data_IF_422337454494
#
_entry.id   IF_422337454494
#
_cell.length_a   1.000
_cell.length_b   1.000
_cell.length_c   1.000
_cell.angle_alpha   90.00
_cell.angle_beta   90.00
_cell.angle_gamma   90.00
#
_symmetry.space_group_name_H-M   'P 1'
#
loop_
_entity.id
_entity.type
_entity.pdbx_description
1 polymer ?
#
# COMPACT_ATOMS: atom_id res chain seq x y z
N UNK A 1 15.79 1.40 -3.73
CA UNK A 1 15.53 2.87 -3.49
C UNK A 1 15.06 2.77 -1.92
N UNK A 2 15.64 3.74 -1.23
CA UNK A 2 14.93 3.80 0.40
C UNK A 2 13.75 4.44 0.37
N UNK A 3 13.07 4.52 1.31
CA UNK A 3 11.50 4.92 2.11
C UNK A 3 12.03 5.46 2.97
N UNK A 4 11.21 7.22 3.31
CA UNK A 4 11.52 7.01 4.84
C UNK A 4 9.83 6.04 5.57
N UNK A 5 9.86 6.37 7.05
CA UNK A 5 8.54 5.38 7.57
C UNK A 5 8.73 6.35 8.88
N UNK A 6 7.50 6.93 8.90
CA UNK A 6 7.30 7.92 10.04
C UNK A 6 7.21 6.74 11.20
N UNK A 7 7.18 7.22 12.97
CA UNK A 7 7.85 6.26 14.15
C UNK A 7 5.89 5.41 13.70
N UNK A 8 4.79 6.34 13.44
CA UNK A 8 3.90 5.55 13.37
C UNK A 8 3.07 4.60 12.27
N UNK A 9 3.81 4.79 11.24
CA UNK A 9 3.71 3.89 10.03
C UNK A 9 4.96 2.31 10.08
N UNK A 10 6.07 2.35 10.85
CA UNK A 10 7.20 1.76 11.46
C UNK A 10 5.46 0.60 12.51
N UNK A 11 5.11 1.20 13.15
CA UNK A 11 4.48 0.48 14.46
C UNK A 11 3.46 0.10 13.27
N UNK A 12 2.40 0.32 12.65
CA UNK A 12 1.59 -0.43 11.81
C UNK A 12 1.70 -1.16 11.22
N UNK A 13 3.01 -1.20 10.84
CA UNK A 13 3.56 -2.48 9.62
C UNK A 13 3.71 -3.58 10.40
N UNK A 14 4.30 -3.52 11.76
CA UNK A 14 4.73 -4.14 12.59
C UNK A 14 3.44 -5.16 13.34
N UNK A 15 2.68 -4.08 13.37
CA UNK A 15 1.08 -4.86 14.00
C UNK A 15 0.43 -5.39 13.13
N UNK A 16 0.21 -5.20 11.78
CA UNK A 16 -0.41 -5.63 10.38
C UNK A 16 0.07 -6.79 9.98
N UNK A 17 1.35 -6.41 9.41
CA UNK A 17 2.45 -7.26 8.40
C UNK A 17 2.77 -8.39 9.49
N UNK A 18 3.21 -8.20 10.91
CA UNK A 18 3.43 -9.18 11.81
C UNK A 18 5.09 -9.65 11.52
N UNK A 19 5.78 -8.53 11.06
CA UNK A 19 7.25 -8.66 10.67
C UNK A 19 8.08 -8.12 11.17
N UNK A 20 9.64 -8.67 11.44
CA UNK A 20 10.48 -7.57 12.64
C UNK A 20 10.91 -6.27 12.05
N UNK A 21 11.05 -5.46 12.98
CA UNK A 21 11.57 -3.87 12.29
C UNK A 21 12.58 -3.96 11.11
N UNK A 22 13.45 -4.90 11.22
CA UNK A 22 14.49 -5.16 10.67
C UNK A 22 13.57 -5.40 8.78
N UNK A 23 12.90 -6.11 8.85
CA UNK A 23 11.87 -6.16 7.21
C UNK A 23 11.47 -4.83 7.07
N UNK A 24 10.47 -3.93 8.18
CA UNK A 24 9.47 -2.36 7.72
C UNK A 24 10.19 -2.11 6.65
N UNK A 25 11.39 -1.53 6.83
CA UNK A 25 11.90 -0.46 5.17
C UNK A 25 11.60 -1.49 4.33
N UNK A 26 12.28 -3.04 4.00
CA UNK A 26 12.22 -3.82 3.12
C UNK A 26 10.60 -3.89 2.61
N UNK A 27 9.86 -4.02 3.50
CA UNK A 27 7.95 -4.29 3.18
C UNK A 27 7.63 -2.52 2.41
N UNK A 28 8.38 -1.73 3.24
CA UNK A 28 7.42 -0.71 1.99
C UNK A 28 8.51 -0.38 1.39
N UNK A 29 9.61 -0.29 0.65
CA UNK A 29 10.61 -0.51 -0.14
C UNK A 29 9.96 -0.95 -1.35
N UNK A 30 9.18 -2.36 -1.01
CA UNK A 30 8.24 -3.04 -1.71
C UNK A 30 7.29 -2.91 -2.60
N UNK A 31 6.43 -2.28 -1.49
CA UNK A 31 5.13 -1.48 -1.69
C UNK A 31 5.39 -0.72 -2.79
N UNK A 32 6.16 0.81 -2.22
CA UNK A 32 6.17 2.07 -3.42
C UNK A 32 6.85 1.46 -4.72
N UNK A 33 7.76 0.38 -4.82
CA UNK A 33 8.06 0.32 -6.40
C UNK A 33 7.26 -1.23 -6.94
N UNK A 34 6.68 -2.36 -6.18
CA UNK A 34 5.70 -3.56 -6.86
C UNK A 34 4.44 -3.10 -6.51
N UNK A 35 4.17 -2.22 -5.91
CA UNK A 35 2.53 -1.69 -5.71
C UNK A 35 1.83 -1.72 -6.66
N UNK A 36 0.37 -1.44 -6.28
CA UNK A 36 -0.22 -0.99 -7.01
C UNK A 36 -0.83 0.71 -6.71
N UNK A 37 -0.81 1.24 -7.27
CA UNK A 37 -0.83 2.49 -7.24
C UNK A 37 -2.53 3.11 -7.39
N UNK A 38 -3.21 3.76 -6.32
CA UNK A 38 -4.42 4.36 -6.93
C UNK A 38 -4.99 4.67 -8.10
N UNK A 39 -4.47 5.68 -8.84
CA UNK A 39 -4.63 5.69 -9.96
C UNK A 39 -4.54 4.31 -11.31
N UNK A 40 -4.00 3.33 -10.42
CA UNK A 40 -4.17 2.38 -11.48
C UNK A 40 -5.11 1.08 -11.11
N UNK A 41 -6.08 1.57 -10.35
CA UNK A 41 -7.18 0.79 -9.62
C UNK A 41 -8.76 1.41 -10.52
N UNK A 42 -9.57 0.57 -10.68
CA UNK A 42 -10.70 1.29 -10.66
C UNK A 42 -11.74 0.50 -10.02
N UNK A 43 -13.06 0.87 -10.42
CA UNK A 43 -14.56 0.33 -9.57
C UNK A 43 -14.64 0.72 -8.13
N UNK A 44 -15.18 -0.57 -6.95
CA UNK A 44 -14.91 -0.15 -5.80
C UNK A 44 -13.77 -0.26 -5.07
N UNK A 45 -12.85 -1.05 -5.58
CA UNK A 45 -11.44 -0.57 -5.07
C UNK A 45 -11.12 0.58 -5.02
N UNK A 46 -11.02 1.53 -6.22
CA UNK A 46 -10.61 2.90 -6.46
C UNK A 46 -11.49 3.57 -5.83
N UNK A 47 -12.60 3.75 -5.73
CA UNK A 47 -13.35 4.33 -5.10
C UNK A 47 -13.26 4.20 -3.31
N UNK A 48 -12.51 3.16 -2.81
CA UNK A 48 -12.28 3.12 -1.29
C UNK A 48 -10.83 3.77 -1.50
N UNK A 49 -10.12 3.88 -2.34
CA UNK A 49 -8.55 4.62 -2.11
C UNK A 49 -8.17 5.95 -2.30
N UNK A 50 -9.73 6.51 -3.60
CA UNK A 50 -10.32 7.70 -3.61
C UNK A 50 -10.53 8.34 -1.81
N UNK A 51 -11.46 7.26 -1.15
CA UNK A 51 -11.93 8.00 0.23
C UNK A 51 -11.09 8.16 0.85
N UNK A 52 -9.60 7.20 1.11
CA UNK A 52 -8.97 7.31 1.64
C UNK A 52 -7.89 8.31 1.51
N UNK A 53 -7.64 8.96 0.38
CA UNK A 53 -7.08 10.12 -0.47
C UNK A 53 -7.31 11.83 0.33
N UNK A 54 -8.89 11.49 0.39
CA UNK A 54 -9.87 13.06 0.18
C UNK A 54 -9.51 12.74 1.94
N UNK A 55 -9.69 11.56 2.44
CA UNK A 55 -9.80 11.90 4.17
C UNK A 55 -8.54 12.47 4.72
N UNK A 56 -7.65 12.11 3.98
CA UNK A 56 -6.32 12.26 4.30
C UNK A 56 -5.74 13.94 4.48
N UNK A 57 -6.40 14.52 3.93
CA UNK A 57 -6.08 16.05 3.65
C UNK A 57 -5.03 16.48 2.78
N UNK A 58 -4.51 15.71 1.69
CA UNK A 58 -3.90 15.67 0.90
C UNK A 58 -2.40 15.21 1.94
N UNK A 59 -2.29 14.77 3.30
CA UNK A 59 -1.02 14.17 4.06
C UNK A 59 -0.18 12.94 3.08
N UNK A 60 -1.50 11.85 2.91
CA UNK A 60 -1.36 10.97 2.16
C UNK A 60 -1.62 10.95 0.77
N UNK A 61 -0.32 11.58 0.03
CA UNK A 61 -0.84 12.04 -1.17
C UNK A 61 -0.10 10.56 -1.88
N UNK A 62 0.05 9.56 -1.53
CA UNK A 62 1.14 8.31 -2.45
C UNK A 62 0.25 6.93 -2.06
N UNK A 63 -0.87 6.55 -2.47
CA UNK A 63 -1.56 5.36 -1.70
C UNK A 63 -1.19 4.13 -2.65
N UNK A 64 -0.91 3.21 -2.08
CA UNK A 64 -0.44 1.64 -2.84
C UNK A 64 -0.61 0.78 -2.00
N UNK A 65 -1.44 -0.12 -3.06
CA UNK A 65 -1.82 -1.53 -2.48
C UNK A 65 -0.52 -2.29 -2.92
N UNK A 66 -0.51 -3.44 -1.86
CA UNK A 66 0.35 -4.60 -2.35
C UNK A 66 0.07 -5.54 -1.25
N UNK A 67 -0.19 -6.53 -1.81
CA UNK A 67 -0.78 -7.72 -1.02
C UNK A 67 -1.89 -7.83 -0.90
N UNK A 68 -2.39 -7.83 0.55
CA UNK A 68 -3.68 -7.62 1.53
C UNK A 68 -3.54 -6.15 2.11
N UNK A 69 -2.61 -5.50 1.81
CA UNK A 69 -2.38 -4.28 2.69
C UNK A 69 -2.46 -3.09 1.86
N UNK A 70 -2.88 -1.78 2.49
CA UNK A 70 -2.80 -0.74 1.95
C UNK A 70 -1.72 0.08 2.54
N UNK A 71 -0.77 0.56 1.45
CA UNK A 71 0.12 1.36 2.40
C UNK A 71 -0.11 3.30 1.85
N UNK A 72 -0.20 3.63 2.61
CA UNK A 72 -0.35 5.11 2.73
C UNK A 72 1.08 6.13 2.95
N UNK A 73 1.67 6.50 1.78
CA UNK A 73 2.77 7.53 1.83
C UNK A 73 2.64 8.95 1.62
N UNK A 74 3.36 9.98 2.62
CA UNK A 74 3.19 11.77 2.07
C UNK A 74 4.45 11.47 0.90
N UNK A 75 4.33 11.67 0.19
CA UNK A 75 5.57 11.09 -0.94
C UNK A 75 6.11 10.31 -0.74
N UNK A 76 7.42 10.06 -0.25
CA UNK A 76 8.52 8.48 0.00
C UNK A 76 7.87 8.06 1.18
N UNK A 77 7.24 8.88 2.04
CA UNK A 77 7.81 8.60 3.58
C UNK A 77 6.21 8.27 4.30
N UNK A 78 6.51 6.45 4.15
CA UNK A 78 5.41 6.06 4.88
C UNK A 78 4.94 6.67 6.18
N UNK A 79 3.56 6.56 5.86
CA UNK A 79 2.49 7.13 7.19
C UNK A 79 1.92 6.38 7.88
N UNK A 80 1.57 5.05 7.37
CA UNK A 80 0.72 4.38 7.92
C UNK A 80 -0.02 2.66 6.70
N UNK A 81 0.13 2.07 7.32
CA UNK A 81 -0.57 0.88 6.80
C UNK A 81 -1.87 0.34 6.89
N UNK A 82 -3.34 -0.50 6.22
CA UNK A 82 -4.08 -0.79 6.74
C UNK A 82 -4.40 -1.80 5.85
N UNK A 83 -5.27 -2.84 6.57
CA UNK A 83 -5.81 -4.20 5.96
C UNK A 83 -6.58 -3.97 4.77
N UNK A 84 -6.51 -4.61 3.72
CA UNK A 84 -7.70 -4.60 2.72
C UNK A 84 -9.01 -4.48 3.13
N UNK A 85 -9.86 -3.84 2.49
CA UNK A 85 -11.41 -4.51 3.25
C UNK A 85 -11.52 -5.57 2.63
N UNK A 86 -12.00 -6.96 2.81
CA UNK A 86 -12.62 -8.10 2.48
C UNK A 86 -13.23 -7.63 1.19
N UNK A 87 -14.14 -6.59 0.95
CA UNK A 87 -14.84 -6.31 0.02
C UNK A 87 -14.70 -6.79 -1.20
N UNK A 88 -12.79 -5.84 -1.18
CA UNK A 88 -12.00 -5.75 -2.26
C UNK A 88 -10.90 -6.47 -2.59
N UNK A 89 -10.93 -7.77 -1.66
CA UNK A 89 -9.76 -8.30 -1.67
C UNK A 89 -9.61 -9.40 -2.48
N UNK A 90 -10.64 -9.94 -3.23
CA UNK A 90 -10.38 -10.51 -4.50
C UNK A 90 -10.11 -9.74 -5.81
N UNK A 91 -10.49 -8.18 -5.51
CA UNK A 91 -9.75 -7.42 -6.47
C UNK A 91 -8.29 -7.17 -6.62
N UNK A 92 -8.02 -7.00 -5.38
CA UNK A 92 -6.26 -6.75 -5.23
C UNK A 92 -5.55 -8.05 -5.34
N UNK A 93 -6.09 -9.42 -5.04
CA UNK A 93 -5.43 -10.13 -5.78
C UNK A 93 -5.17 -10.88 -7.22
N UNK A 94 -6.38 -10.32 -7.74
CA UNK A 94 -6.71 -10.12 -9.20
C UNK A 94 -5.48 -9.22 -9.48
N UNK A 95 -5.48 -8.02 -9.64
CA UNK A 95 -4.57 -7.00 -9.57
C UNK A 95 -3.11 -7.29 -9.78
N UNK A 96 -2.75 -8.04 -7.92
CA UNK A 96 -1.45 -8.62 -7.96
C UNK A 96 -1.28 -9.87 -9.21
N UNK A 97 -1.78 -10.51 -8.76
CA UNK A 97 -1.79 -11.72 -10.37
C UNK A 97 -1.27 -11.07 -11.31
N UNK A 98 -2.36 -10.04 -11.88
CA UNK A 98 -1.68 -9.81 -13.21
C UNK A 98 -0.52 -8.64 -13.45
N UNK A 99 -0.30 -8.08 -12.68
CA UNK A 99 0.80 -7.62 -12.64
C UNK A 99 2.33 -8.30 -12.36
N UNK A 100 2.14 -9.23 -11.55
CA UNK A 100 3.19 -10.15 -11.76
C UNK A 100 3.75 -10.94 -13.27
N UNK A 101 2.46 -11.57 -14.13
CA UNK A 101 2.22 -11.85 -15.03
C UNK A 101 3.33 -10.81 -16.01
N UNK A 102 2.97 -9.50 -15.90
CA UNK A 102 3.50 -8.57 -16.79
C UNK A 102 5.11 -8.48 -16.67
N UNK A 103 5.52 -8.63 -15.45
CA UNK A 103 6.60 -8.50 -14.82
C UNK A 103 7.57 -9.77 -15.22
N UNK A 104 7.31 -10.53 -15.17
CA UNK A 104 7.85 -12.06 -15.88
C UNK A 104 7.93 -11.79 -17.18
N UNK A 105 7.24 -11.07 -18.23
CA UNK A 105 7.69 -11.31 -19.73
C UNK A 105 8.74 -10.28 -19.73
#
# INVERSE_FOLDING_TARGET
MSCKITQHGEQRIRERVGIPKKAVRRAAAKAITKGIRRTETEGGLRRYLDWLYWRGNGGANNIVVYGDKVYLFGGDTLITVLTVPTAHAKQVARLMKKRRKDNEL
#
